data_IF_318781845683
#
_entry.id   IF_318781845683
#
_cell.length_a   1.000
_cell.length_b   1.000
_cell.length_c   1.000
_cell.angle_alpha   90.00
_cell.angle_beta   90.00
_cell.angle_gamma   90.00
#
_symmetry.space_group_name_H-M   'P 1'
#
loop_
_entity.id
_entity.type
_entity.pdbx_description
1 polymer ?
#
# COMPACT_ATOMS: atom_id res chain seq x y z
N UNK A 1 30.44 -3.05 -66.31
CA UNK A 1 29.07 -2.13 -67.19
C UNK A 1 27.94 -1.55 -66.10
N UNK A 2 28.54 -0.47 -66.06
CA UNK A 2 27.15 0.65 -65.89
C UNK A 2 26.99 0.38 -64.41
N UNK A 3 27.31 1.12 -63.23
CA UNK A 3 27.37 2.80 -63.00
C UNK A 3 26.03 3.72 -63.81
N UNK A 4 25.96 4.14 -62.93
CA UNK A 4 25.32 5.86 -62.98
C UNK A 4 24.25 6.04 -61.76
N UNK A 5 24.35 7.03 -60.65
CA UNK A 5 23.70 8.17 -60.38
C UNK A 5 23.23 9.26 -61.41
N UNK A 6 22.63 10.03 -61.38
CA UNK A 6 22.48 11.56 -61.62
C UNK A 6 22.89 12.54 -60.13
N UNK A 7 23.12 13.58 -60.35
CA UNK A 7 24.29 14.75 -59.43
C UNK A 7 23.37 15.81 -58.69
N UNK A 8 24.47 16.11 -57.93
CA UNK A 8 24.71 17.74 -57.46
C UNK A 8 24.63 18.64 -58.38
N UNK A 9 24.70 19.79 -58.55
CA UNK A 9 24.88 21.06 -59.64
C UNK A 9 23.94 21.89 -59.11
N UNK A 10 23.86 23.33 -58.91
CA UNK A 10 25.03 24.57 -59.25
C UNK A 10 24.19 25.64 -59.15
N UNK A 11 24.94 26.92 -58.76
CA UNK A 11 24.23 28.51 -57.99
C UNK A 11 24.34 28.73 -59.82
N UNK A 12 23.99 29.74 -60.41
CA UNK A 12 24.27 30.93 -61.18
C UNK A 12 24.44 32.22 -60.37
N UNK A 13 25.33 33.33 -61.02
CA UNK A 13 26.32 34.28 -60.27
C UNK A 13 25.99 35.96 -60.54
N UNK A 14 26.52 36.71 -60.39
CA UNK A 14 27.08 37.76 -60.52
C UNK A 14 25.85 38.69 -60.01
N UNK A 15 26.12 40.21 -59.35
CA UNK A 15 27.02 41.18 -60.22
C UNK A 15 27.39 42.36 -58.86
N UNK A 16 28.93 42.67 -59.09
CA UNK A 16 29.06 44.01 -58.01
C UNK A 16 28.47 45.45 -58.54
N UNK A 17 28.66 46.42 -57.26
CA UNK A 17 28.50 47.55 -57.37
C UNK A 17 29.05 48.38 -55.65
N UNK A 18 29.98 49.42 -56.24
CA UNK A 18 30.70 50.27 -56.01
C UNK A 18 30.95 50.56 -54.46
N UNK A 19 32.25 50.43 -53.36
CA UNK A 19 32.52 51.10 -52.31
C UNK A 19 32.89 52.59 -52.61
N UNK A 20 32.36 53.43 -51.59
CA UNK A 20 32.43 54.84 -50.94
C UNK A 20 33.75 55.12 -50.36
N UNK A 21 34.81 56.15 -50.46
CA UNK A 21 36.14 56.53 -49.44
C UNK A 21 35.65 56.82 -48.42
N UNK A 22 36.74 56.41 -47.47
CA UNK A 22 36.98 56.58 -45.88
C UNK A 22 37.03 57.77 -45.16
N UNK A 23 35.81 58.14 -44.68
CA UNK A 23 35.47 60.04 -43.86
C UNK A 23 35.78 59.36 -42.19
N UNK A 24 37.06 60.19 -41.64
CA UNK A 24 37.86 60.10 -40.37
C UNK A 24 36.67 60.34 -39.12
N UNK A 25 37.20 60.23 -37.85
CA UNK A 25 36.19 59.88 -36.53
C UNK A 25 35.79 61.01 -36.18
N UNK A 26 34.65 60.57 -35.23
CA UNK A 26 34.09 61.11 -33.92
C UNK A 26 32.23 60.05 -34.15
N UNK A 27 31.64 60.30 -33.14
CA UNK A 27 32.14 59.84 -31.62
C UNK A 27 31.34 58.50 -31.30
N UNK A 28 31.58 58.10 -30.31
CA UNK A 28 31.31 56.87 -29.74
C UNK A 28 29.34 57.19 -29.00
N UNK A 29 28.80 56.73 -29.52
CA UNK A 29 26.84 56.61 -29.36
C UNK A 29 27.21 55.87 -27.97
N UNK A 30 27.20 56.40 -26.95
CA UNK A 30 26.48 55.85 -25.48
C UNK A 30 25.59 54.49 -25.93
N UNK A 31 25.57 53.05 -25.57
CA UNK A 31 24.60 52.23 -25.77
C UNK A 31 23.81 52.15 -24.78
N UNK A 32 22.33 51.69 -24.61
CA UNK A 32 21.77 51.29 -24.05
C UNK A 32 21.62 51.42 -22.45
N UNK A 33 21.05 51.78 -21.64
CA UNK A 33 21.38 51.07 -20.08
C UNK A 33 21.34 49.84 -19.77
N UNK A 34 22.28 48.75 -19.35
CA UNK A 34 21.68 47.24 -19.66
C UNK A 34 20.40 46.84 -18.66
N UNK A 35 19.82 45.75 -18.75
CA UNK A 35 18.67 45.31 -18.41
C UNK A 35 19.05 45.26 -17.17
N UNK A 36 17.98 44.92 -16.36
CA UNK A 36 18.21 44.89 -14.54
C UNK A 36 18.48 43.07 -14.56
N UNK A 37 18.00 42.46 -15.79
CA UNK A 37 17.73 40.60 -15.63
C UNK A 37 19.20 40.33 -16.27
N UNK A 38 20.41 40.92 -16.56
CA UNK A 38 21.64 40.22 -16.62
C UNK A 38 23.13 40.54 -15.52
N UNK A 39 22.48 40.11 -14.39
CA UNK A 39 23.94 39.62 -13.98
C UNK A 39 23.97 37.80 -13.93
N UNK A 40 25.29 37.79 -13.62
CA UNK A 40 25.17 36.05 -13.08
C UNK A 40 25.43 35.96 -11.74
N UNK A 41 24.15 34.91 -11.70
CA UNK A 41 24.02 34.44 -10.18
C UNK A 41 25.15 33.57 -9.73
N UNK A 42 25.53 34.59 -8.86
CA UNK A 42 26.84 33.99 -7.62
C UNK A 42 26.17 33.68 -6.29
N UNK A 43 26.31 32.00 -6.06
CA UNK A 43 25.67 31.17 -5.19
C UNK A 43 26.54 32.20 -3.77
N UNK A 44 26.14 32.49 -2.67
CA UNK A 44 27.16 32.52 -1.65
C UNK A 44 27.51 31.71 -0.86
N UNK A 45 28.41 31.33 -0.96
CA UNK A 45 29.57 30.34 0.41
C UNK A 45 28.80 30.31 1.38
N UNK A 46 28.77 28.62 1.64
CA UNK A 46 28.00 28.41 2.60
C UNK A 46 28.67 28.59 3.65
N UNK A 47 29.77 29.18 3.74
CA UNK A 47 30.84 29.80 5.03
C UNK A 47 30.81 31.51 5.32
N UNK A 48 30.77 32.21 4.54
CA UNK A 48 29.99 33.64 4.79
C UNK A 48 29.53 33.75 6.07
N UNK A 49 30.17 34.25 7.34
CA UNK A 49 29.66 34.93 8.21
C UNK A 49 29.37 36.29 8.29
N UNK A 50 28.34 36.80 8.63
CA UNK A 50 28.05 38.38 8.47
C UNK A 50 28.75 39.20 8.92
N UNK A 51 29.69 40.26 9.26
CA UNK A 51 30.40 41.17 10.00
C UNK A 51 30.06 42.38 9.36
N UNK A 52 28.42 42.63 10.61
CA UNK A 52 27.41 43.60 10.58
C UNK A 52 27.15 43.82 11.80
N UNK A 53 27.00 45.02 12.38
CA UNK A 53 26.45 45.06 13.62
C UNK A 53 24.82 45.26 13.56
N UNK A 54 25.06 44.57 14.84
CA UNK A 54 23.73 43.42 15.15
C UNK A 54 22.96 44.92 15.30
N UNK A 55 21.56 44.80 14.42
CA UNK A 55 20.46 45.77 14.76
C UNK A 55 19.91 45.86 16.28
N UNK A 56 19.65 46.69 16.80
CA UNK A 56 19.34 46.99 18.37
C UNK A 56 17.88 46.45 18.63
N UNK A 57 18.03 45.05 19.57
CA UNK A 57 16.76 44.64 19.91
C UNK A 57 15.90 45.53 20.82
N UNK A 58 15.31 46.66 19.86
CA UNK A 58 13.67 47.33 20.65
C UNK A 58 13.07 48.01 19.71
N UNK A 59 11.59 47.78 19.70
CA UNK A 59 10.50 47.89 19.16
C UNK A 59 10.15 46.59 17.91
N UNK A 60 10.08 45.52 18.32
CA UNK A 60 9.36 44.62 17.86
C UNK A 60 8.50 44.10 18.97
N UNK A 61 7.43 44.36 19.58
CA UNK A 61 6.81 43.38 20.67
C UNK A 61 7.19 42.05 20.52
N UNK A 62 7.12 41.51 21.83
CA UNK A 62 7.44 40.04 22.22
C UNK A 62 6.09 39.29 21.48
N UNK A 63 6.72 38.73 19.99
CA UNK A 63 5.57 38.02 19.71
C UNK A 63 4.66 37.12 20.37
N UNK A 64 3.05 37.01 20.64
CA UNK A 64 2.72 36.44 21.59
C UNK A 64 3.08 34.92 20.84
N UNK A 65 2.98 33.98 22.14
CA UNK A 65 3.50 32.76 22.18
C UNK A 65 2.57 31.86 21.12
N UNK A 66 3.26 31.66 19.84
CA UNK A 66 2.57 31.41 19.09
C UNK A 66 2.11 29.98 19.75
N UNK A 67 0.73 30.17 19.72
CA UNK A 67 0.05 28.85 20.05
C UNK A 67 1.11 27.61 19.08
N UNK A 68 1.33 26.20 19.64
CA UNK A 68 2.29 25.81 18.91
C UNK A 68 1.01 24.88 17.77
N UNK A 69 1.14 25.30 16.30
CA UNK A 69 0.54 25.16 15.48
C UNK A 69 0.10 23.17 15.72
N UNK A 70 -1.36 23.36 15.98
CA UNK A 70 -1.87 21.82 16.03
C UNK A 70 -2.05 21.27 14.56
N UNK A 71 -0.86 20.56 14.21
CA UNK A 71 -1.66 20.40 13.00
C UNK A 71 -2.96 19.66 12.81
N UNK A 72 -4.30 19.69 12.18
CA UNK A 72 -5.34 19.37 12.39
C UNK A 72 -5.20 17.61 12.47
N UNK A 73 -5.32 17.23 13.23
CA UNK A 73 -4.78 15.92 13.24
C UNK A 73 -4.53 15.14 11.93
N UNK A 74 -3.51 14.94 11.27
CA UNK A 74 -3.72 13.63 10.15
C UNK A 74 -3.96 12.13 10.81
N UNK A 75 -5.18 12.84 11.73
CA UNK A 75 -5.63 11.15 11.92
C UNK A 75 -6.59 10.65 10.82
N UNK A 76 -5.66 10.01 10.30
CA UNK A 76 -5.60 9.01 9.01
C UNK A 76 -7.17 8.23 9.90
N UNK A 77 -8.42 8.74 9.16
CA UNK A 77 -9.56 8.42 9.87
C UNK A 77 -9.93 7.64 10.74
N UNK A 78 -9.34 7.69 12.22
CA UNK A 78 -9.80 7.15 13.40
C UNK A 78 -11.48 7.42 13.66
N UNK A 79 -12.43 8.13 12.46
CA UNK A 79 -13.70 8.74 12.86
C UNK A 79 -14.61 8.27 11.97
N UNK A 80 -14.37 7.69 11.01
CA UNK A 80 -15.08 6.55 10.26
C UNK A 80 -14.92 4.84 10.86
N UNK A 81 -15.98 4.87 11.48
CA UNK A 81 -16.08 3.31 11.95
C UNK A 81 -16.21 2.79 10.82
N UNK A 82 -15.50 1.02 11.06
CA UNK A 82 -16.22 0.36 10.40
C UNK A 82 -17.92 0.49 10.48
N UNK A 83 -18.82 1.11 8.74
CA UNK A 83 -19.88 1.19 8.46
C UNK A 83 -20.88 0.18 9.56
N UNK A 84 -21.14 0.98 10.87
CA UNK A 84 -21.43 0.43 12.11
C UNK A 84 -22.06 -0.99 11.51
N UNK A 85 -22.98 -0.91 10.36
CA UNK A 85 -23.80 -2.33 9.91
C UNK A 85 -22.37 -3.16 9.31
N UNK A 86 -21.39 -2.86 9.08
CA UNK A 86 -20.92 -3.78 8.35
C UNK A 86 -20.01 -4.66 9.60
N UNK A 87 -19.86 -3.95 10.46
CA UNK A 87 -19.72 -4.71 11.90
C UNK A 87 -20.94 -5.25 12.70
N UNK A 88 -21.62 -5.29 12.99
CA UNK A 88 -23.01 -5.70 13.01
C UNK A 88 -23.28 -6.55 12.19
N UNK A 89 -23.37 -6.71 11.16
CA UNK A 89 -23.49 -7.78 10.22
C UNK A 89 -22.20 -8.90 10.38
N UNK A 90 -21.14 -8.57 10.65
CA UNK A 90 -20.11 -9.39 11.05
C UNK A 90 -20.12 -10.44 11.98
N UNK A 91 -20.58 -9.48 13.35
CA UNK A 91 -20.79 -9.68 14.79
C UNK A 91 -22.05 -10.85 14.59
N UNK A 92 -23.37 -10.76 14.20
CA UNK A 92 -24.11 -11.40 13.93
C UNK A 92 -23.94 -13.02 13.12
N UNK A 93 -22.59 -12.88 11.90
CA UNK A 93 -22.70 -13.84 11.11
C UNK A 93 -21.85 -14.65 11.84
N UNK A 94 -20.53 -14.07 13.05
CA UNK A 94 -19.96 -14.54 14.07
C UNK A 94 -20.86 -15.65 14.74
N UNK A 95 -21.76 -15.01 15.20
CA UNK A 95 -23.26 -15.55 16.42
C UNK A 95 -23.61 -16.71 15.69
N UNK A 96 -23.61 -16.82 14.95
CA UNK A 96 -24.33 -17.71 13.68
C UNK A 96 -23.46 -18.79 13.44
N UNK A 97 -22.46 -18.37 13.02
CA UNK A 97 -21.10 -19.99 13.27
C UNK A 97 -21.07 -20.40 14.31
N UNK A 98 -20.68 -19.57 15.10
CA UNK A 98 -20.42 -20.26 16.80
C UNK A 98 -22.03 -21.25 17.05
N UNK A 99 -23.00 -20.57 16.85
CA UNK A 99 -24.36 -21.61 17.21
C UNK A 99 -24.22 -22.71 16.60
N UNK A 100 -24.11 -22.60 14.77
CA UNK A 100 -23.76 -23.71 14.21
C UNK A 100 -22.57 -24.89 15.05
N UNK A 101 -21.15 -24.30 15.31
CA UNK A 101 -20.44 -25.06 15.14
C UNK A 101 -20.82 -25.50 16.63
N UNK A 102 -21.15 -24.54 17.75
CA UNK A 102 -21.82 -25.77 19.07
C UNK A 102 -22.71 -26.61 18.60
N UNK A 103 -23.71 -26.24 17.82
CA UNK A 103 -24.98 -27.38 17.53
C UNK A 103 -24.36 -28.59 16.88
N UNK A 104 -23.62 -28.59 15.97
CA UNK A 104 -22.68 -29.58 15.62
C UNK A 104 -21.89 -30.28 16.49
N UNK A 105 -21.51 -29.66 17.07
CA UNK A 105 -20.38 -29.92 17.87
C UNK A 105 -20.76 -31.83 19.05
N UNK A 106 -19.53 -32.66 18.91
CA UNK A 106 -19.83 -33.85 19.75
C UNK A 106 -20.24 -33.63 21.15
N UNK A 107 -19.03 -32.75 21.41
CA UNK A 107 -18.86 -32.58 22.76
C UNK A 107 -18.58 -31.11 23.13
N UNK A 108 -18.51 -30.74 24.09
CA UNK A 108 -18.12 -29.27 24.79
C UNK A 108 -16.20 -28.83 24.58
N UNK A 109 -15.53 -30.48 25.21
CA UNK A 109 -14.45 -30.34 24.71
C UNK A 109 -13.97 -30.45 23.11
N UNK A 110 -14.89 -30.86 21.92
CA UNK A 110 -14.29 -31.19 20.66
C UNK A 110 -14.32 -29.76 20.15
N UNK A 111 -15.71 -28.97 20.78
CA UNK A 111 -15.75 -27.38 20.39
C UNK A 111 -14.68 -26.75 20.77
N UNK A 112 -14.23 -26.58 22.06
CA UNK A 112 -12.66 -25.84 22.56
C UNK A 112 -11.72 -26.73 21.49
N UNK A 113 -11.89 -27.86 21.17
CA UNK A 113 -10.51 -27.97 20.63
C UNK A 113 -10.55 -27.44 19.14
N UNK A 114 -11.84 -27.87 18.97
CA UNK A 114 -11.70 -27.38 17.12
C UNK A 114 -11.34 -25.85 17.10
N UNK A 115 -11.76 -24.54 18.08
CA UNK A 115 -11.63 -23.77 18.32
C UNK A 115 -9.66 -23.30 18.61
N UNK A 116 -9.61 -23.87 19.26
CA UNK A 116 -7.62 -23.98 19.34
C UNK A 116 -7.02 -24.14 18.03
N UNK A 117 -7.70 -25.20 17.49
CA UNK A 117 -6.84 -25.85 15.82
C UNK A 117 -7.58 -24.52 15.15
N UNK A 118 -8.21 -23.95 14.64
CA UNK A 118 -8.52 -23.23 13.73
C UNK A 118 -7.83 -21.84 14.56
N UNK A 119 -7.69 -21.62 15.07
CA UNK A 119 -7.03 -20.15 16.23
C UNK A 119 -5.47 -20.52 15.41
N UNK A 120 -5.00 -21.81 16.11
CA UNK A 120 -3.31 -21.80 15.52
C UNK A 120 -3.11 -21.52 14.26
N UNK A 121 -4.06 -22.32 13.10
CA UNK A 121 -3.44 -22.14 11.65
C UNK A 121 -4.00 -20.85 11.07
N UNK A 122 -5.04 -19.56 12.06
CA UNK A 122 -5.59 -18.82 11.42
C UNK A 122 -4.14 -17.70 12.00
N UNK A 123 -3.82 -17.67 13.20
CA UNK A 123 -2.22 -16.97 13.69
C UNK A 123 -1.15 -17.43 12.82
N UNK A 124 -0.60 -18.77 12.69
CA UNK A 124 0.09 -18.95 11.34
C UNK A 124 0.36 -18.15 10.00
N UNK A 125 -0.92 -18.10 9.45
CA UNK A 125 -1.32 -17.21 8.53
C UNK A 125 -1.27 -16.13 8.25
N UNK A 126 -1.91 -15.48 9.32
CA UNK A 126 -1.64 -14.11 9.61
C UNK A 126 -0.41 -13.43 10.32
N UNK A 127 0.19 -13.95 10.77
CA UNK A 127 2.15 -13.76 10.94
C UNK A 127 2.21 -13.63 9.56
N UNK A 128 2.23 -14.44 8.56
CA UNK A 128 3.06 -14.26 6.93
C UNK A 128 2.76 -13.13 6.02
N UNK A 129 1.05 -12.41 6.54
CA UNK A 129 0.43 -11.31 5.96
C UNK A 129 1.39 -10.34 7.02
N UNK A 130 1.39 -10.27 8.26
CA UNK A 130 1.40 -8.77 8.94
C UNK A 130 3.83 -8.78 8.42
N UNK A 131 4.25 -10.15 8.44
CA UNK A 131 5.41 -10.05 7.85
C UNK A 131 5.33 -9.66 6.78
N UNK A 132 4.33 -10.02 5.52
CA UNK A 132 4.48 -9.06 4.07
C UNK A 132 4.41 -7.74 4.06
N UNK A 133 3.70 -7.07 4.99
CA UNK A 133 3.16 -6.00 5.47
C UNK A 133 3.89 -4.94 6.24
N UNK A 134 5.34 -5.18 5.97
CA UNK A 134 6.09 -4.51 7.27
C UNK A 134 6.48 -3.04 7.08
N UNK A 135 6.54 -2.57 5.67
CA UNK A 135 6.75 -1.34 5.32
C UNK A 135 5.77 -0.35 5.95
N UNK A 136 4.51 -0.58 5.71
CA UNK A 136 3.65 0.25 5.86
C UNK A 136 2.34 -0.54 6.39
N UNK A 137 2.48 -0.84 7.35
CA UNK A 137 1.51 -1.78 8.59
C UNK A 137 0.02 -1.08 8.17
N UNK A 138 -0.91 -2.05 8.40
CA UNK A 138 -2.10 -1.77 8.25
C UNK A 138 -2.93 -1.30 9.17
N UNK A 139 -3.95 -0.70 9.16
CA UNK A 139 -4.50 -0.13 10.74
C UNK A 139 -4.88 -1.45 11.60
N UNK A 140 -5.10 -2.07 12.50
CA UNK A 140 -5.66 -3.47 12.61
C UNK A 140 -7.48 -3.59 12.71
N UNK A 141 -7.95 -2.27 13.15
CA UNK A 141 -9.20 -2.05 12.60
C UNK A 141 -9.73 -2.50 11.37
N UNK A 142 -9.12 -2.44 10.38
CA UNK A 142 -9.47 -2.60 8.69
C UNK A 142 -9.05 -4.25 8.65
N UNK A 143 -7.92 -4.45 9.36
CA UNK A 143 -7.66 -6.27 9.46
C UNK A 143 -8.64 -7.18 10.05
N UNK A 144 -8.84 -6.17 11.22
CA UNK A 144 -10.07 -7.16 12.03
C UNK A 144 -11.39 -6.91 10.96
N UNK A 145 -11.79 -6.44 10.39
CA UNK A 145 -13.12 -5.89 9.61
C UNK A 145 -12.89 -6.88 8.76
N UNK A 146 -11.60 -6.97 7.97
CA UNK A 146 -11.59 -8.14 6.93
C UNK A 146 -11.62 -9.30 6.89
N UNK A 147 -11.00 -9.92 8.51
CA UNK A 147 -11.25 -10.87 9.37
C UNK A 147 -12.67 -11.33 9.14
N UNK A 148 -13.70 -10.11 9.95
CA UNK A 148 -14.81 -10.52 10.36
C UNK A 148 -16.01 -10.67 9.42
N UNK A 149 -15.51 -9.92 8.01
CA UNK A 149 -16.04 -10.19 7.14
C UNK A 149 -16.24 -11.39 6.16
N UNK A 150 -15.11 -11.81 6.32
CA UNK A 150 -14.70 -13.27 5.88
C UNK A 150 -15.65 -14.18 6.85
N UNK A 151 -14.98 -14.35 7.82
CA UNK A 151 -15.42 -15.51 9.00
C UNK A 151 -17.33 -15.07 8.86
N UNK A 152 -17.69 -14.18 9.01
CA UNK A 152 -19.14 -13.65 8.94
C UNK A 152 -19.82 -13.48 7.96
N UNK A 153 -19.98 -12.55 7.61
CA UNK A 153 -20.73 -12.37 6.47
C UNK A 153 -20.31 -12.64 4.91
N UNK A 154 -19.14 -13.60 4.86
CA UNK A 154 -18.99 -14.51 3.78
C UNK A 154 -19.26 -15.58 3.35
N UNK A 155 -19.14 -16.32 4.33
CA UNK A 155 -19.59 -17.40 5.24
C UNK A 155 -20.69 -17.61 5.38
N UNK A 156 -21.67 -16.97 6.04
CA UNK A 156 -23.25 -16.73 5.42
C UNK A 156 -23.95 -16.78 4.94
N UNK A 157 -23.30 -15.98 4.05
CA UNK A 157 -23.55 -15.30 2.91
C UNK A 157 -23.78 -16.55 1.66
N UNK A 158 -22.63 -17.06 2.14
CA UNK A 158 -21.90 -18.23 0.81
C UNK A 158 -22.37 -19.38 1.42
N UNK A 159 -23.11 -20.24 2.57
CA UNK A 159 -23.67 -20.76 2.64
C UNK A 159 -25.24 -20.79 2.17
N UNK A 160 -25.73 -19.41 2.11
CA UNK A 160 -27.14 -19.23 1.68
C UNK A 160 -27.40 -19.39 0.17
N UNK A 161 -26.33 -18.64 -0.57
CA UNK A 161 -26.17 -18.79 -2.04
C UNK A 161 -25.85 -20.03 -2.53
N UNK A 162 -24.98 -21.10 -2.10
CA UNK A 162 -24.74 -22.23 -2.66
C UNK A 162 -25.64 -23.33 -2.45
N UNK A 163 -26.60 -23.14 -0.94
CA UNK A 163 -27.96 -23.18 -0.92
C UNK A 163 -28.89 -23.45 -2.04
N UNK A 164 -29.41 -22.32 -2.39
CA UNK A 164 -30.11 -21.65 -3.44
C UNK A 164 -29.61 -22.54 -4.66
N UNK A 165 -28.26 -22.21 -5.32
CA UNK A 165 -27.45 -22.84 -6.54
C UNK A 165 -27.73 -24.21 -6.85
N UNK A 166 -27.15 -24.93 -5.66
CA UNK A 166 -27.65 -26.51 -4.96
C UNK A 166 -29.37 -27.00 -5.74
N UNK A 167 -30.32 -26.17 -5.11
CA UNK A 167 -31.49 -26.72 -5.12
C UNK A 167 -32.23 -26.36 -6.84
N UNK A 168 -31.68 -25.07 -7.14
CA UNK A 168 -32.18 -24.63 -8.30
C UNK A 168 -31.58 -24.44 -9.67
N UNK A 169 -30.64 -24.59 -9.40
CA UNK A 169 -29.28 -24.45 -10.89
C UNK A 169 -28.61 -26.28 -10.68
N UNK A 170 -28.53 -26.73 -9.79
CA UNK A 170 -27.68 -27.88 -10.00
C UNK A 170 -28.37 -29.00 -9.62
N UNK A 171 -29.82 -28.97 -9.62
CA UNK A 171 -30.49 -30.14 -9.45
C UNK A 171 -30.38 -31.16 -7.82
N UNK A 172 -29.51 -30.46 -6.94
CA UNK A 172 -29.13 -30.77 -5.78
C UNK A 172 -27.32 -31.58 -6.07
N UNK A 173 -26.86 -31.30 -7.45
CA UNK A 173 -25.62 -32.66 -7.52
C UNK A 173 -24.49 -31.59 -6.88
N UNK A 174 -23.95 -32.70 -5.77
CA UNK A 174 -22.79 -32.51 -4.66
C UNK A 174 -21.83 -31.66 -5.47
N UNK A 175 -21.61 -32.58 -6.04
CA UNK A 175 -20.31 -32.31 -6.62
C UNK A 175 -20.18 -30.99 -7.47
N UNK A 176 -21.22 -30.30 -8.37
CA UNK A 176 -21.00 -29.36 -9.24
C UNK A 176 -21.37 -28.40 -8.08
N UNK A 177 -22.34 -28.27 -7.13
CA UNK A 177 -22.01 -27.51 -6.09
C UNK A 177 -21.19 -27.11 -5.34
N UNK A 178 -20.10 -27.85 -4.83
CA UNK A 178 -18.90 -27.91 -4.31
C UNK A 178 -18.05 -27.23 -5.72
N UNK A 179 -18.16 -27.83 -6.93
CA UNK A 179 -16.51 -27.01 -7.39
C UNK A 179 -17.17 -25.95 -8.64
N UNK A 180 -18.30 -25.79 -8.10
CA UNK A 180 -18.85 -24.69 -9.33
C UNK A 180 -19.47 -23.67 -8.00
N UNK A 181 -20.44 -24.12 -7.46
CA UNK A 181 -21.50 -23.33 -6.48
C UNK A 181 -20.91 -22.52 -5.47
N UNK A 182 -19.62 -23.54 -4.67
CA UNK A 182 -19.09 -22.83 -3.40
C UNK A 182 -18.28 -21.75 -4.22
N UNK A 183 -17.20 -21.91 -4.77
CA UNK A 183 -16.58 -21.44 -5.28
C UNK A 183 -17.13 -19.83 -5.82
N UNK A 184 -18.37 -19.99 -6.41
CA UNK A 184 -18.71 -18.77 -6.89
C UNK A 184 -19.51 -17.64 -6.27
N UNK A 185 -19.99 -18.58 -5.20
CA UNK A 185 -20.57 -17.84 -4.00
C UNK A 185 -19.79 -17.10 -2.66
N UNK A 186 -19.02 -18.00 -2.69
CA UNK A 186 -17.27 -17.88 -1.34
C UNK A 186 -16.62 -16.56 -2.06
N UNK A 187 -16.10 -16.61 -3.49
CA UNK A 187 -15.01 -15.93 -3.87
C UNK A 187 -15.33 -14.27 -4.10
N UNK A 188 -17.06 -14.25 -4.57
CA UNK A 188 -17.57 -13.52 -4.51
C UNK A 188 -17.57 -12.27 -3.60
N UNK A 189 -17.62 -13.35 -2.31
CA UNK A 189 -18.77 -12.42 -1.47
C UNK A 189 -17.35 -12.31 -0.63
N UNK A 190 -16.42 -13.07 -0.64
CA UNK A 190 -14.86 -12.47 -0.37
C UNK A 190 -14.52 -11.36 -0.85
N UNK A 191 -14.26 -11.45 -1.68
CA UNK A 191 -14.08 -10.28 -2.77
C UNK A 191 -14.73 -8.79 -2.79
N UNK A 192 -16.08 -9.09 -1.98
CA UNK A 192 -16.71 -7.77 -2.35
C UNK A 192 -16.06 -7.22 -1.27
N UNK A 193 -15.35 -7.57 -0.18
CA UNK A 193 -14.62 -6.69 0.84
C UNK A 193 -13.68 -5.47 0.26
N UNK A 194 -12.62 -6.28 -1.18
CA UNK A 194 -11.90 -5.23 -1.48
C UNK A 194 -13.00 -4.11 -2.55
N UNK A 195 -13.81 -4.73 -3.03
CA UNK A 195 -14.53 -3.55 -3.79
C UNK A 195 -14.97 -2.68 -3.06
N UNK A 196 -16.20 -3.18 -1.94
CA UNK A 196 -16.15 -2.11 -0.54
C UNK A 196 -15.02 -1.00 -0.45
N UNK A 197 -13.96 -1.82 0.02
CA UNK A 197 -12.57 -1.35 0.26
C UNK A 197 -12.19 0.02 -0.85
N UNK A 198 -11.99 -0.41 -2.36
CA UNK A 198 -11.90 0.04 -3.93
C UNK A 198 -12.83 1.25 -3.98
N UNK A 199 -13.86 1.34 -3.85
CA UNK A 199 -15.02 2.31 -3.87
C UNK A 199 -15.76 3.42 -2.99
N UNK A 200 -15.02 2.55 -1.96
CA UNK A 200 -15.41 3.49 -0.70
C UNK A 200 -14.73 4.50 0.21
N UNK A 201 -15.38 5.03 1.59
CA UNK A 201 -14.76 6.20 1.87
C UNK A 201 -12.99 5.90 2.31
N UNK A 202 -12.96 4.55 1.98
CA UNK A 202 -11.25 3.74 2.54
C UNK A 202 -10.45 3.59 1.50
N UNK A 203 -10.84 4.00 0.09
CA UNK A 203 -10.04 4.41 -1.18
C UNK A 203 -8.49 4.30 -0.67
N UNK A 204 -7.89 5.00 0.33
CA UNK A 204 -6.53 5.48 0.63
C UNK A 204 -5.92 4.50 1.24
N UNK A 205 -6.36 3.77 1.81
CA UNK A 205 -5.71 2.45 2.37
C UNK A 205 -5.31 1.16 1.67
N UNK A 206 -5.94 1.20 0.35
CA UNK A 206 -5.50 0.45 -0.82
C UNK A 206 -5.18 1.38 -1.87
N UNK A 207 -3.70 1.26 -1.66
CA UNK A 207 -2.48 1.86 -2.52
C UNK A 207 -1.33 0.86 -3.49
N UNK A 208 -1.08 0.10 -2.62
CA UNK A 208 0.00 -0.68 -2.89
C UNK A 208 -0.22 -2.32 -3.53
N UNK A 209 -0.08 -3.12 -3.97
CA UNK A 209 -0.17 -4.35 -4.38
C UNK A 209 -0.55 -4.87 -3.18
N UNK A 210 0.74 -5.12 -1.96
CA UNK A 210 0.66 -5.45 -1.03
C UNK A 210 -1.32 -5.26 -0.04
N UNK A 211 -1.43 -3.78 -0.03
CA UNK A 211 -2.54 -3.88 0.94
C UNK A 211 -3.29 -4.76 0.07
N UNK A 212 -3.48 -4.92 -0.64
CA UNK A 212 -4.54 -5.18 -1.31
C UNK A 212 -4.35 -7.08 -1.36
N UNK A 213 -2.99 -7.61 -1.25
CA UNK A 213 -3.07 -9.11 -1.06
C UNK A 213 -3.36 -9.32 0.63
N UNK A 214 -3.11 -8.41 1.20
CA UNK A 214 -3.37 -8.17 3.12
C UNK A 214 -4.88 -8.26 3.39
N UNK A 215 -5.71 -7.14 2.34
CA UNK A 215 -6.90 -7.12 2.80
C UNK A 215 -7.56 -8.33 1.97
N UNK A 216 -7.34 -9.09 1.16
CA UNK A 216 -7.88 -9.99 0.58
C UNK A 216 -7.59 -11.60 1.32
N UNK A 217 -6.41 -11.68 1.93
CA UNK A 217 -5.59 -12.15 2.84
C UNK A 217 -6.64 -12.08 3.91
N UNK A 218 -6.82 -11.36 5.10
CA UNK A 218 -7.38 -11.33 5.94
C UNK A 218 -8.99 -11.77 5.88
N UNK A 219 -9.36 -11.55 4.63
CA UNK A 219 -10.88 -12.02 4.58
C UNK A 219 -10.40 -13.25 3.92
N UNK A 220 -10.08 -14.02 3.33
CA UNK A 220 -9.83 -15.09 3.09
C UNK A 220 -9.38 -15.71 4.74
N UNK A 221 -8.44 -15.74 5.50
CA UNK A 221 -8.30 -16.27 6.45
C UNK A 221 -9.46 -16.11 7.63
N UNK A 222 -10.55 -15.56 7.47
CA UNK A 222 -11.69 -15.26 8.20
C UNK A 222 -12.68 -16.43 8.02
N UNK A 223 -12.78 -17.09 6.89
CA UNK A 223 -13.47 -17.86 6.41
C UNK A 223 -13.08 -18.94 6.60
N UNK A 224 -11.74 -18.96 5.86
CA UNK A 224 -10.82 -20.30 6.53
C UNK A 224 -11.28 -20.82 8.16
N UNK A 225 -10.85 -20.14 9.18
CA UNK A 225 -11.23 -19.93 10.24
C UNK A 225 -12.12 -21.07 10.49
N UNK A 226 -13.56 -20.14 10.03
CA UNK A 226 -15.07 -20.72 9.87
C UNK A 226 -15.23 -22.02 9.65
N UNK A 227 -14.63 -22.04 8.70
CA UNK A 227 -14.89 -23.58 7.61
C UNK A 227 -14.10 -24.16 8.46
N UNK A 228 -12.78 -24.08 9.29
CA UNK A 228 -11.67 -25.09 9.88
C UNK A 228 -12.55 -25.45 11.13
N UNK A 229 -13.77 -24.03 11.49
CA UNK A 229 -14.26 -24.12 13.25
C UNK A 229 -15.10 -25.37 13.28
N UNK A 230 -16.17 -25.49 11.95
CA UNK A 230 -16.94 -26.10 11.40
C UNK A 230 -17.06 -27.68 11.06
N UNK A 231 -15.24 -27.97 10.38
CA UNK A 231 -14.82 -28.90 10.44
C UNK A 231 -14.22 -29.75 11.18
N UNK A 232 -13.79 -29.35 12.14
CA UNK A 232 -13.04 -29.58 13.31
C UNK A 232 -14.25 -30.13 14.45
N UNK A 233 -15.09 -29.26 15.02
CA UNK A 233 -16.73 -29.69 15.42
C UNK A 233 -17.50 -30.59 15.09
N UNK A 234 -17.04 -31.55 14.40
CA UNK A 234 -17.68 -32.23 13.70
C UNK A 234 -17.43 -33.55 13.97
N UNK A 235 -16.09 -33.47 14.00
CA UNK A 235 -15.41 -35.00 14.22
C UNK A 235 -15.61 -35.65 15.08
N UNK A 236 -15.34 -36.96 15.19
CA UNK A 236 -15.93 -37.95 16.05
C UNK A 236 -15.09 -38.75 16.79
N UNK A 237 -13.60 -38.26 16.29
CA UNK A 237 -12.19 -39.01 17.12
C UNK A 237 -10.97 -38.47 16.93
N UNK A 238 -10.48 -38.36 18.07
CA UNK A 238 -8.98 -38.15 18.09
C UNK A 238 -8.12 -37.65 16.43
N UNK A 239 -7.87 -39.39 16.14
CA UNK A 239 -7.64 -39.81 14.66
C UNK A 239 -7.93 -38.91 13.29
N UNK A 240 -9.23 -38.58 13.74
CA UNK A 240 -9.84 -37.57 12.59
C UNK A 240 -9.74 -36.12 13.04
N UNK A 241 -9.69 -35.54 14.13
CA UNK A 241 -9.20 -34.46 14.35
C UNK A 241 -7.75 -34.40 13.61
N UNK A 242 -7.13 -35.00 14.17
CA UNK A 242 -5.44 -34.74 14.53
C UNK A 242 -5.31 -35.22 12.22
N UNK A 243 -5.60 -35.52 11.91
CA UNK A 243 -5.32 -36.42 10.68
C UNK A 243 -5.72 -35.09 9.47
N UNK A 244 -7.47 -34.72 10.07
CA UNK A 244 -7.87 -33.14 9.35
C UNK A 244 -6.98 -32.14 9.72
N UNK A 245 -6.63 -31.96 10.92
CA UNK A 245 -5.77 -30.80 11.22
C UNK A 245 -4.83 -30.64 10.40
N UNK A 246 -3.84 -31.64 10.00
CA UNK A 246 -2.72 -31.49 9.36
C UNK A 246 -3.05 -31.56 7.63
N UNK A 247 -4.25 -32.07 7.34
CA UNK A 247 -4.15 -31.77 5.79
C UNK A 247 -4.74 -31.00 6.17
N UNK A 248 -5.31 -29.67 6.73
CA UNK A 248 -6.48 -28.29 6.40
C UNK A 248 -5.38 -27.49 6.91
N UNK A 249 -3.83 -27.99 7.52
CA UNK A 249 -2.97 -26.71 7.89
C UNK A 249 -1.80 -27.13 6.89
N UNK A 250 -1.13 -28.38 6.48
CA UNK A 250 -0.15 -28.15 5.31
C UNK A 250 -1.03 -27.91 4.11
N UNK A 251 -1.70 -28.35 3.86
CA UNK A 251 -2.33 -28.39 2.17
C UNK A 251 -3.34 -27.07 2.15
N UNK A 252 -4.36 -27.10 2.95
CA UNK A 252 -5.31 -26.16 3.14
C UNK A 252 -5.27 -24.79 3.42
N UNK A 253 -4.25 -24.57 4.65
CA UNK A 253 -3.90 -23.26 5.24
C UNK A 253 -4.04 -21.79 4.78
N UNK A 254 -3.17 -22.17 3.50
CA UNK A 254 -2.97 -20.97 2.48
C UNK A 254 -4.53 -20.77 1.67
N UNK A 255 -5.04 -21.99 1.39
CA UNK A 255 -6.28 -22.04 0.13
C UNK A 255 -7.25 -21.47 -0.04
N UNK A 256 -8.11 -20.53 0.98
CA UNK A 256 -8.68 -19.34 0.57
C UNK A 256 -7.92 -18.05 0.63
N UNK A 257 -6.73 -17.92 1.52
CA UNK A 257 -6.44 -16.64 1.11
C UNK A 257 -5.83 -17.16 -0.21
N UNK A 258 -5.52 -17.57 -0.58
CA UNK A 258 -4.50 -17.93 -2.10
C UNK A 258 -5.39 -17.79 -2.85
N UNK A 259 -6.68 -18.26 -2.92
CA UNK A 259 -7.63 -18.06 -4.36
C UNK A 259 -8.25 -16.66 -3.87
N UNK A 260 -8.38 -15.93 -2.51
CA UNK A 260 -8.96 -14.23 -2.66
C UNK A 260 -8.26 -13.38 -3.37
N UNK A 261 -6.69 -13.68 -3.04
CA UNK A 261 -5.85 -12.71 -3.78
C UNK A 261 -6.14 -12.84 -5.13
N UNK A 262 -6.34 -13.96 -6.01
CA UNK A 262 -6.68 -13.99 -7.38
C UNK A 262 -7.52 -12.58 -7.65
N UNK A 263 -8.40 -11.96 -6.95
CA UNK A 263 -9.27 -10.78 -6.98
C UNK A 263 -8.78 -9.94 -6.60
N UNK A 264 -7.46 -10.16 -5.62
CA UNK A 264 -6.68 -9.16 -5.36
C UNK A 264 -5.74 -8.30 -6.33
N UNK A 265 -5.10 -9.04 -6.93
CA UNK A 265 -4.07 -9.38 -8.16
C UNK A 265 -5.08 -7.85 -9.65
N UNK A 266 -6.75 -8.68 -9.39
CA UNK A 266 -7.64 -8.11 -10.20
C UNK A 266 -7.07 -6.47 -10.04
N UNK A 267 -7.98 -6.27 -8.56
CA UNK A 267 -8.56 -5.07 -8.34
C UNK A 267 -6.93 -4.17 -8.37
N UNK A 268 -5.62 -4.66 -7.75
CA UNK A 268 -4.48 -3.83 -8.01
C UNK A 268 -4.33 -3.40 -9.86
N UNK A 269 -4.54 -4.44 -10.52
CA UNK A 269 -4.41 -4.14 -11.60
C UNK A 269 -5.73 -3.47 -12.14
N UNK A 270 -6.57 -3.16 -11.91
CA UNK A 270 -7.32 -1.93 -11.87
C UNK A 270 -7.35 -0.46 -11.46
N UNK A 271 -6.70 -0.40 -10.55
CA UNK A 271 -6.50 0.52 -9.95
C UNK A 271 -5.26 1.08 -10.55
N UNK A 272 -4.49 0.57 -11.50
CA UNK A 272 -3.54 1.28 -12.71
C UNK A 272 -4.22 1.42 -13.94
N UNK A 273 -5.56 1.42 -14.33
CA UNK A 273 -6.07 1.89 -15.53
C UNK A 273 -6.93 3.20 -15.26
N UNK A 274 -7.11 3.83 -16.43
CA UNK A 274 -7.94 5.14 -15.87
C UNK A 274 -8.84 4.61 -16.80
N UNK A 275 -9.39 4.08 -17.92
CA UNK A 275 -10.80 3.68 -18.51
C UNK A 275 -11.54 2.78 -17.71
N UNK A 276 -12.84 2.74 -16.95
CA UNK A 276 -13.70 2.48 -16.67
C UNK A 276 -13.84 1.15 -16.87
N UNK A 277 -13.90 0.42 -18.29
CA UNK A 277 -14.22 -1.07 -18.67
C UNK A 277 -12.92 -1.65 -18.48
N UNK A 278 -11.59 -1.47 -18.45
CA UNK A 278 -10.21 -1.67 -18.37
C UNK A 278 -10.37 -1.96 -16.85
N UNK A 279 -11.27 -1.38 -16.14
CA UNK A 279 -10.70 -1.53 -14.49
C UNK A 279 -11.79 -2.99 -13.93
N UNK A 280 -13.05 -2.90 -14.66
CA UNK A 280 -14.06 -3.98 -14.33
C UNK A 280 -13.83 -4.96 -14.67
N UNK A 281 -12.72 -5.44 -15.87
CA UNK A 281 -12.09 -6.48 -16.71
C UNK A 281 -11.30 -6.80 -16.02
N UNK A 282 -10.12 -6.33 -14.87
CA UNK A 282 -9.31 -6.64 -14.36
C UNK A 282 -9.87 -7.51 -13.24
N UNK A 283 -10.35 -6.69 -12.62
CA UNK A 283 -11.30 -6.89 -11.34
C UNK A 283 -12.29 -8.18 -11.47
N UNK A 284 -12.79 -8.63 -12.46
CA UNK A 284 -14.04 -9.54 -13.11
C UNK A 284 -12.56 -10.95 -13.83
N UNK A 285 -10.91 -10.61 -13.85
CA UNK A 285 -10.83 -12.02 -14.33
C UNK A 285 -9.93 -11.87 -13.35
N UNK A 286 -10.01 -11.52 -12.25
CA UNK A 286 -8.97 -11.72 -10.82
C UNK A 286 -10.04 -12.60 -10.01
N UNK A 287 -11.29 -12.47 -9.98
CA UNK A 287 -12.59 -13.04 -9.33
C UNK A 287 -12.58 -14.44 -10.30
N UNK A 288 -12.55 -14.70 -11.79
CA UNK A 288 -12.46 -15.52 -12.15
C UNK A 288 -11.56 -16.84 -12.17
N UNK A 289 -10.17 -16.19 -11.66
CA UNK A 289 -8.99 -16.79 -11.80
C UNK A 289 -9.07 -17.39 -10.16
N UNK A 290 -9.85 -17.17 -9.61
CA UNK A 290 -10.04 -17.56 -7.60
C UNK A 290 -11.15 -18.42 -7.84
N UNK A 291 -12.03 -17.80 -8.40
CA UNK A 291 -13.31 -18.89 -8.68
C UNK A 291 -12.82 -20.48 -9.84
N UNK A 292 -12.33 -19.97 -10.85
CA UNK A 292 -11.61 -21.39 -11.45
C UNK A 292 -10.22 -22.11 -10.54
N UNK A 293 -9.43 -21.60 -9.64
CA UNK A 293 -8.37 -22.45 -8.61
C UNK A 293 -9.39 -22.91 -7.44
N UNK A 294 -10.55 -22.00 -7.03
CA UNK A 294 -11.00 -22.72 -5.62
C UNK A 294 -11.71 -23.99 -6.66
N UNK A 295 -12.61 -23.99 -7.65
CA UNK A 295 -13.38 -25.12 -8.18
C UNK A 295 -12.40 -26.11 -8.46
N UNK A 296 -11.33 -26.02 -9.06
CA UNK A 296 -9.98 -27.14 -9.32
C UNK A 296 -9.82 -27.58 -7.81
N UNK A 297 -9.60 -26.91 -6.94
CA UNK A 297 -9.83 -27.53 -5.61
C UNK A 297 -10.50 -28.54 -4.94
N UNK A 298 -11.67 -28.37 -4.98
CA UNK A 298 -13.13 -29.29 -4.75
C UNK A 298 -13.47 -30.39 -5.70
N UNK A 299 -13.27 -30.10 -7.11
CA UNK A 299 -13.17 -31.03 -8.18
C UNK A 299 -12.45 -32.10 -7.76
N UNK A 300 -11.28 -31.89 -7.41
CA UNK A 300 -9.94 -32.77 -7.53
C UNK A 300 -10.31 -33.50 -6.11
N UNK A 301 -10.93 -33.13 -5.24
CA UNK A 301 -10.81 -33.76 -3.84
C UNK A 301 -12.51 -34.41 -3.66
N UNK A 302 -13.51 -34.09 -4.64
CA UNK A 302 -14.53 -35.18 -4.73
C UNK A 302 -14.21 -36.07 -5.81
N UNK A 303 -13.35 -35.97 -6.45
CA UNK A 303 -13.25 -36.93 -7.71
C UNK A 303 -11.87 -38.30 -7.35
N UNK A 304 -11.06 -37.89 -6.79
CA UNK A 304 -10.35 -39.27 -5.58
C UNK A 304 -8.85 -38.24 -5.48
N UNK A 305 -8.10 -39.55 -4.63
CA UNK A 305 -7.19 -38.66 -3.70
C UNK A 305 -5.88 -38.29 -4.64
N UNK A 306 -6.03 -38.44 -5.76
CA UNK A 306 -5.01 -38.84 -6.92
C UNK A 306 -4.68 -37.29 -7.40
N UNK A 307 -6.57 -37.18 -8.07
CA UNK A 307 -6.25 -36.07 -8.62
C UNK A 307 -6.42 -34.96 -7.78
N UNK A 308 -6.65 -35.02 -6.25
CA UNK A 308 -6.23 -34.47 -5.28
C UNK A 308 -5.24 -33.58 -5.33
N UNK A 309 -4.62 -34.92 -4.86
CA UNK A 309 -2.99 -34.96 -4.64
C UNK A 309 -1.75 -34.41 -6.48
N UNK A 310 -2.86 -34.72 -6.96
CA UNK A 310 -1.93 -34.23 -8.58
C UNK A 310 -2.64 -32.77 -8.99
N UNK A 311 -4.00 -32.57 -8.12
CA UNK A 311 -3.86 -30.89 -8.55
C UNK A 311 -3.32 -30.27 -7.28
N UNK A 312 -2.90 -30.06 -6.59
CA UNK A 312 -2.23 -29.48 -5.44
C UNK A 312 -0.79 -29.39 -5.41
N UNK A 313 0.11 -30.62 -6.03
CA UNK A 313 1.58 -30.39 -6.38
C UNK A 313 1.53 -29.71 -7.78
N UNK A 314 0.74 -29.72 -8.61
CA UNK A 314 0.88 -29.77 -10.38
C UNK A 314 0.57 -28.48 -10.70
N UNK A 315 -0.62 -28.31 -10.12
CA UNK A 315 -1.28 -26.58 -10.08
C UNK A 315 -1.28 -26.01 -9.28
N UNK A 316 -1.59 -26.19 -7.76
CA UNK A 316 -1.45 -25.47 -6.20
C UNK A 316 -0.49 -24.78 -6.10
N UNK A 317 0.67 -25.87 -6.16
CA UNK A 317 2.24 -25.36 -5.36
C UNK A 317 2.91 -24.62 -6.67
N UNK A 318 2.81 -24.55 -7.84
CA UNK A 318 3.47 -23.95 -8.67
C UNK A 318 2.45 -22.66 -8.31
N UNK A 319 1.28 -22.08 -8.58
CA UNK A 319 0.53 -20.94 -8.49
C UNK A 319 0.85 -19.65 -7.09
N UNK A 320 1.29 -20.96 -6.28
CA UNK A 320 1.10 -20.45 -4.76
C UNK A 320 2.56 -19.69 -4.64
N UNK A 321 3.94 -20.70 -5.67
CA UNK A 321 4.80 -20.11 -5.43
C UNK A 321 5.48 -18.95 -6.43
N UNK A 322 4.62 -19.10 -7.55
CA UNK A 322 4.20 -17.53 -8.59
C UNK A 322 3.69 -16.35 -7.49
N UNK A 323 2.97 -16.35 -6.99
CA UNK A 323 2.19 -15.33 -5.84
C UNK A 323 3.06 -15.35 -4.63
N UNK A 324 3.62 -15.88 -4.26
CA UNK A 324 4.33 -15.59 -3.32
C UNK A 324 5.86 -15.07 -3.78
N UNK A 325 6.65 -15.59 -4.82
CA UNK A 325 7.24 -14.96 -5.83
C UNK A 325 6.57 -12.93 -5.90
N UNK A 326 5.55 -13.00 -6.44
CA UNK A 326 4.99 -11.59 -6.75
C UNK A 326 5.30 -10.76 -5.59
N UNK A 327 4.60 -11.20 -4.11
CA UNK A 327 4.49 -10.66 -2.77
C UNK A 327 5.75 -10.55 -2.41
N UNK A 328 6.83 -11.13 -2.60
CA UNK A 328 8.43 -10.55 -2.34
C UNK A 328 8.54 -9.89 -2.66
N UNK A 329 8.08 -9.83 -3.94
CA UNK A 329 8.73 -8.83 -5.12
C UNK A 329 7.99 -7.11 -4.37
N UNK A 330 7.04 -7.17 -4.20
CA UNK A 330 6.17 -5.80 -4.19
C UNK A 330 6.50 -5.19 -3.02
N UNK A 331 6.59 -6.01 -1.85
CA UNK A 331 7.40 -5.93 -0.50
C UNK A 331 8.59 -5.72 -0.56
N UNK A 332 9.88 -5.81 -1.71
CA UNK A 332 10.88 -5.47 -1.68
C UNK A 332 10.91 -3.72 -2.68
N UNK A 333 10.26 -3.98 -3.74
CA UNK A 333 9.54 -2.78 -4.15
C UNK A 333 9.35 -1.31 -3.35
N UNK A 334 8.47 -1.59 -2.57
CA UNK A 334 8.32 -0.64 -1.35
C UNK A 334 9.31 -0.35 -0.93
N UNK A 335 10.27 -1.16 -0.10
CA UNK A 335 11.66 -0.55 0.76
C UNK A 335 12.37 0.27 -0.41
N UNK A 336 12.59 -0.04 -2.18
CA UNK A 336 13.00 1.19 -2.90
C UNK A 336 12.39 1.80 -2.95
N UNK A 337 11.30 2.20 -2.97
CA UNK A 337 10.63 3.25 -3.36
C UNK A 337 11.25 4.55 -1.80
N UNK A 338 10.74 4.03 -0.72
CA UNK A 338 10.96 4.33 0.36
C UNK A 338 12.57 5.02 0.22
N UNK A 339 14.08 4.54 -0.11
CA UNK A 339 14.93 4.83 -0.16
C UNK A 339 15.28 5.75 -1.20
N UNK A 340 14.03 5.76 -2.30
CA UNK A 340 14.47 6.79 -3.30
C UNK A 340 14.34 8.01 -3.14
N UNK A 341 13.16 8.35 -2.15
CA UNK A 341 12.41 9.41 -1.51
C UNK A 341 12.88 10.00 -0.44
N UNK A 342 13.92 8.95 0.52
CA UNK A 342 14.29 9.73 1.54
C UNK A 342 15.57 10.59 1.45
N UNK A 343 16.04 11.07 0.18
CA UNK A 343 17.44 12.08 -0.32
C UNK A 343 16.39 13.19 -0.31
N UNK A 344 15.18 13.24 -0.54
CA UNK A 344 14.56 14.83 -0.86
C UNK A 344 14.00 15.43 0.14
N UNK A 345 13.22 14.10 1.21
CA UNK A 345 13.30 14.59 2.55
C UNK A 345 14.31 15.13 3.41
N UNK A 346 15.14 14.71 2.87
CA UNK A 346 16.74 15.14 3.55
C UNK A 346 17.15 16.67 2.99
N UNK A 347 16.78 17.14 1.62
CA UNK A 347 16.76 18.66 1.22
C UNK A 347 16.17 19.12 1.46
N UNK A 348 14.65 19.06 2.18
CA UNK A 348 13.80 19.74 2.15
C UNK A 348 13.32 19.84 4.35
N UNK A 349 14.83 19.41 4.90
CA UNK A 349 14.83 19.36 5.86
C UNK A 349 13.99 17.78 7.01
N UNK A 350 13.21 17.68 6.40
CA UNK A 350 11.95 17.13 7.19
C UNK A 350 12.38 15.81 7.91
N UNK A 351 13.88 15.65 7.73
CA UNK A 351 14.70 13.81 8.51
C UNK A 351 16.25 14.54 7.87
N UNK A 352 16.57 14.00 9.13
CA UNK A 352 18.18 14.47 8.92
C UNK A 352 18.90 13.03 8.09
N UNK A 353 20.13 13.88 7.43
CA UNK A 353 20.49 12.43 6.61
C UNK A 353 21.06 11.64 7.53
N UNK A 354 21.65 11.55 8.69
CA UNK A 354 21.42 9.93 9.74
C UNK A 354 20.33 9.20 10.14
N UNK A 355 19.52 9.82 9.92
CA UNK A 355 17.79 9.28 10.00
C UNK A 355 17.39 8.63 8.73
N UNK A 356 17.86 9.21 8.01
CA UNK A 356 17.19 8.84 6.31
C UNK A 356 18.36 7.32 6.40
N UNK A 357 19.60 7.26 6.85
CA UNK A 357 20.31 6.10 6.87
C UNK A 357 19.38 4.76 7.35
N UNK A 358 19.27 5.03 8.79
CA UNK A 358 18.51 3.78 9.37
C UNK A 358 16.97 3.39 8.73
N UNK A 359 16.30 4.50 8.71
CA UNK A 359 15.04 4.92 7.44
C UNK A 359 14.96 3.59 6.71
N UNK A 360 16.22 3.56 5.84
CA UNK A 360 15.93 3.10 4.40
C UNK A 360 15.93 1.03 4.67
N UNK A 361 15.93 1.02 5.81
CA UNK A 361 16.15 -0.52 5.99
C UNK A 361 15.02 -0.98 7.05
N UNK A 362 14.59 -2.40 6.83
CA UNK A 362 13.35 -2.54 7.98
C UNK A 362 14.52 -3.45 9.19
N UNK A 363 15.51 -3.80 9.13
CA UNK A 363 17.00 -4.13 10.25
C UNK A 363 17.12 -3.63 10.73
N UNK A 364 17.66 -1.99 10.26
CA UNK A 364 18.06 -1.06 10.87
C UNK A 364 16.69 -0.36 11.62
N UNK A 365 15.88 -0.03 11.34
CA UNK A 365 14.41 0.10 11.80
C UNK A 365 14.38 -0.48 13.17
N UNK A 366 14.52 -2.16 13.23
CA UNK A 366 14.47 -2.88 14.09
C UNK A 366 15.25 -2.92 14.97
N UNK A 367 16.74 -2.33 14.61
CA UNK A 367 17.67 -2.32 15.47
C UNK A 367 17.86 -1.06 16.03
N UNK A 368 17.15 0.34 15.65
CA UNK A 368 17.11 1.14 16.53
C UNK A 368 16.00 1.48 17.17
N UNK A 369 15.04 0.38 17.31
CA UNK A 369 14.13 0.60 18.54
C UNK A 369 13.82 -0.76 19.14
N UNK A 370 15.03 -1.35 18.98
CA UNK A 370 15.09 -2.55 20.11
C UNK A 370 15.59 -2.41 21.81
N UNK A 371 15.06 -2.77 22.54
CA UNK A 371 15.32 -2.26 23.71
C UNK A 371 14.58 -0.79 24.55
N UNK A 372 13.67 0.08 23.13
CA UNK A 372 13.02 0.93 23.74
C UNK A 372 12.02 0.77 24.97
N UNK A 373 12.02 1.77 25.71
CA UNK A 373 9.88 1.74 26.50
C UNK A 373 8.95 1.42 25.18
N UNK A 374 8.33 0.46 25.56
CA UNK A 374 6.50 0.98 24.35
C UNK A 374 6.12 2.26 24.36
N UNK A 375 6.38 3.06 24.74
CA UNK A 375 5.73 4.58 24.43
C UNK A 375 7.04 5.31 23.59
N UNK A 376 8.40 5.14 23.67
CA UNK A 376 9.51 5.27 22.83
C UNK A 376 9.08 5.05 21.76
N UNK A 377 9.10 3.56 21.42
CA UNK A 377 9.18 2.55 20.28
C UNK A 377 7.85 3.11 19.24
N UNK A 378 6.80 3.16 20.42
CA UNK A 378 5.30 3.46 19.48
C UNK A 378 5.89 4.88 19.15
N UNK A 379 6.64 5.81 19.52
CA UNK A 379 6.38 7.33 18.76
C UNK A 379 7.36 7.00 17.57
N UNK A 380 8.30 6.68 18.06
CA UNK A 380 9.62 6.53 16.55
C UNK A 380 9.01 5.53 15.29
N UNK A 381 7.89 4.29 16.06
CA UNK A 381 7.43 3.55 14.77
C UNK A 381 6.26 4.85 13.67
N UNK A 382 5.53 4.94 15.01
CA UNK A 382 4.11 6.18 14.77
C UNK A 382 5.33 7.58 13.23
N UNK A 383 6.15 7.83 13.65
CA UNK A 383 7.14 8.64 12.66
C UNK A 383 7.66 8.09 11.67
N UNK A 384 8.07 6.75 11.78
CA UNK A 384 9.03 6.13 10.67
C UNK A 384 7.54 5.70 9.61
N UNK A 385 6.26 5.49 10.07
CA UNK A 385 5.12 4.90 9.55
C UNK A 385 4.68 6.02 8.34
N UNK A 386 5.18 7.52 9.19
CA UNK A 386 4.51 8.58 8.32
C UNK A 386 5.35 9.08 7.43
N UNK A 387 6.54 8.98 7.95
CA UNK A 387 7.40 8.75 7.04
C UNK A 387 7.39 8.14 5.42
N UNK A 388 7.64 6.83 6.06
CA UNK A 388 6.82 5.85 4.75
C UNK A 388 5.45 6.13 4.08
N UNK A 389 4.85 6.11 4.38
CA UNK A 389 3.54 7.60 3.62
C UNK A 389 3.54 8.01 2.86
N UNK A 390 4.46 9.28 3.84
CA UNK A 390 4.94 10.33 2.70
C UNK A 390 5.67 10.08 1.19
N UNK A 391 6.61 9.12 1.46
CA UNK A 391 7.35 8.55 -0.01
C UNK A 391 6.62 8.00 -0.66
N UNK A 392 5.29 7.07 -0.06
CA UNK A 392 4.76 6.32 -0.98
C UNK A 392 3.73 7.45 -1.85
N UNK A 393 3.18 8.73 -0.90
CA UNK A 393 2.73 10.08 -1.71
C UNK A 393 3.48 10.54 -2.67
N UNK A 394 4.62 10.72 -2.31
CA UNK A 394 5.89 11.38 -2.83
C UNK A 394 5.93 10.85 -4.56
N UNK A 395 6.23 9.23 -4.63
CA UNK A 395 6.27 8.28 -5.51
C UNK A 395 5.19 8.22 -6.23
N UNK A 396 4.18 8.35 -5.96
CA UNK A 396 2.47 8.32 -7.25
C UNK A 396 2.74 9.51 -7.72
N UNK A 397 3.15 10.87 -6.96
CA UNK A 397 3.07 12.33 -7.88
C UNK A 397 4.16 12.10 -8.51
N UNK A 398 5.19 11.89 -8.48
CA UNK A 398 6.51 11.45 -9.28
C UNK A 398 5.93 10.31 -10.84
N UNK A 399 5.31 9.40 -10.69
CA UNK A 399 4.92 8.64 -11.34
C UNK A 399 3.48 9.23 -12.58
N UNK A 400 2.98 10.44 -12.08
CA UNK A 400 2.46 11.36 -13.06
C UNK A 400 0.79 10.96 -12.62
N UNK A 401 0.31 10.38 -11.27
CA UNK A 401 -0.76 10.73 -10.51
C UNK A 401 -0.72 11.83 -9.46
N UNK A 402 -1.51 12.99 -10.45
CA UNK A 402 -1.07 14.86 -9.68
C UNK A 402 -2.33 14.73 -9.39
N UNK A 403 -3.61 14.80 -8.55
CA UNK A 403 -4.73 14.94 -8.29
C UNK A 403 -4.68 16.31 -6.97
N UNK A 404 -5.29 16.89 -6.86
CA UNK A 404 -5.50 17.92 -6.18
C UNK A 404 -5.60 17.39 -4.56
N UNK A 405 -6.35 16.21 -4.61
CA UNK A 405 -6.31 15.76 -3.33
C UNK A 405 -5.00 14.71 -2.50
N UNK A 406 -4.65 14.39 -3.62
CA UNK A 406 -3.10 13.27 -3.16
C UNK A 406 -1.91 14.55 -3.24
N UNK A 407 -2.33 15.88 -3.78
CA UNK A 407 -1.02 17.43 -3.27
C UNK A 407 -1.59 16.93 -2.09
N UNK A 408 -2.70 17.55 -1.57
CA UNK A 408 -3.33 17.96 -0.27
C UNK A 408 -2.34 16.60 0.82
N UNK A 409 -2.46 15.40 0.54
CA UNK A 409 -2.01 14.47 1.07
C UNK A 409 -0.69 14.79 1.44
N UNK A 410 -0.03 14.99 0.63
CA UNK A 410 1.70 15.31 0.33
C UNK A 410 1.88 16.43 1.22
N UNK A 411 1.17 17.52 0.94
CA UNK A 411 1.34 18.65 2.53
C UNK A 411 0.90 18.50 3.74
N UNK A 412 -0.34 17.66 3.71
CA UNK A 412 -0.80 17.05 4.92
C UNK A 412 0.36 16.15 5.99
N UNK A 413 0.87 15.39 5.20
CA UNK A 413 2.19 14.15 5.73
C UNK A 413 3.17 14.97 5.99
N UNK A 414 3.74 15.90 5.26
CA UNK A 414 4.99 16.32 5.69
C UNK A 414 4.52 17.14 6.77
N UNK A 415 3.54 18.22 6.97
CA UNK A 415 3.69 18.74 8.05
C UNK A 415 3.07 17.54 9.38
N UNK A 416 2.84 16.81 9.04
CA UNK A 416 2.91 15.88 10.10
C UNK A 416 3.70 14.60 10.61
N UNK A 417 4.87 14.78 9.57
CA UNK A 417 6.09 14.23 9.66
C UNK A 417 6.97 14.73 10.29
N UNK A 418 6.93 16.54 10.40
CA UNK A 418 7.70 17.32 10.85
C UNK A 418 7.33 17.63 12.37
N UNK A 419 5.61 17.65 12.86
CA UNK A 419 5.05 17.71 14.55
C UNK A 419 5.72 16.07 14.65
N UNK A 420 5.70 15.13 14.22
CA UNK A 420 5.74 13.68 14.86
C UNK A 420 7.56 13.51 15.21
N UNK A 421 8.25 14.07 14.20
CA UNK A 421 10.10 14.16 14.86
C UNK A 421 10.26 14.79 15.98
N UNK A 422 9.76 16.41 15.58
CA UNK A 422 9.48 17.35 16.91
C UNK A 422 9.01 16.64 17.65
N UNK A 423 8.63 15.73 18.13
CA UNK A 423 7.47 15.31 19.48
C UNK A 423 8.52 13.83 19.76
N UNK A 424 9.30 13.17 18.69
CA UNK A 424 9.77 12.09 18.90
C UNK A 424 11.58 12.38 19.00
N UNK A 425 12.19 13.26 19.03
CA UNK A 425 13.05 13.76 18.68
C UNK A 425 14.06 13.72 20.06
N UNK A 426 13.69 13.56 21.11
CA UNK A 426 14.38 13.13 22.52
C UNK A 426 14.90 11.85 22.02
N UNK A 427 14.19 10.98 21.67
CA UNK A 427 13.98 9.66 21.31
C UNK A 427 15.16 9.33 20.20
N UNK A 428 15.26 10.39 18.53
CA UNK A 428 15.29 9.92 17.30
C UNK A 428 16.66 10.55 17.31
N UNK A 429 17.19 11.65 17.62
CA UNK A 429 18.04 12.93 17.79
C UNK A 429 19.06 11.87 18.31
N UNK A 430 19.14 11.04 19.21
CA UNK A 430 20.45 9.98 19.40
C UNK A 430 20.47 8.81 19.02
N UNK A 431 19.80 8.62 17.45
CA UNK A 431 19.94 7.27 17.00
C UNK A 431 21.14 7.42 15.59
N UNK A 432 21.97 8.24 16.10
CA UNK A 432 23.34 8.56 15.13
C UNK A 432 24.51 7.53 15.15
N UNK A 433 25.23 7.12 14.14
CA UNK A 433 26.28 6.81 14.01
C UNK A 433 26.09 5.10 13.30
N UNK A 434 27.14 4.77 12.82
CA UNK A 434 27.13 2.80 12.57
C UNK A 434 26.46 2.76 10.75
N UNK A 435 25.57 3.98 10.09
CA UNK A 435 24.92 3.19 8.86
C UNK A 435 25.42 4.39 8.47
N UNK A 436 25.41 4.47 6.69
CA UNK A 436 25.53 5.07 6.15
C UNK A 436 24.91 6.36 5.96
N UNK A 437 25.33 7.71 5.85
CA UNK A 437 24.53 8.64 5.72
C UNK A 437 23.89 9.05 4.23
N UNK A 438 22.76 9.40 4.42
CA UNK A 438 22.25 9.98 2.73
C UNK A 438 22.39 11.02 2.84
N UNK A 439 22.55 11.34 1.80
CA UNK A 439 22.92 13.04 1.02
C UNK A 439 21.59 13.54 0.77
N UNK A 440 22.06 14.91 0.90
CA UNK A 440 20.76 15.55 0.14
C UNK A 440 20.17 15.45 -1.53
N UNK A 441 19.20 15.22 -1.92
CA UNK A 441 19.18 15.66 -3.32
C UNK A 441 17.71 16.58 -3.37
N UNK A 442 18.28 17.88 -4.24
CA UNK A 442 17.18 18.27 -4.68
C UNK A 442 16.00 17.99 -5.67
N UNK A 443 14.58 18.17 -5.56
CA UNK A 443 14.03 17.53 -6.73
C UNK A 443 14.02 18.15 -7.87
N UNK A 444 13.91 17.49 -9.07
CA UNK A 444 13.68 18.10 -10.43
C UNK A 444 13.44 18.86 -10.61
N UNK A 445 13.35 19.44 -11.36
CA UNK A 445 13.23 20.92 -11.86
C UNK A 445 11.60 20.87 -12.26
N UNK A 446 10.85 20.18 -12.86
CA UNK A 446 9.52 19.76 -12.87
C UNK A 446 8.69 19.60 -11.94
N UNK A 447 8.99 19.14 -10.84
CA UNK A 447 8.33 18.53 -9.70
C UNK A 447 7.65 19.76 -9.00
N UNK A 448 6.29 20.25 -8.95
CA UNK A 448 6.09 20.97 -8.18
C UNK A 448 6.38 20.98 -6.86
N UNK A 449 7.52 22.22 -6.22
CA UNK A 449 7.35 22.38 -5.01
C UNK A 449 6.10 22.90 -4.06
N UNK A 450 5.40 21.97 -3.20
CA UNK A 450 4.47 22.69 -2.27
C UNK A 450 4.61 24.17 -2.12
N UNK A 451 3.65 25.25 -2.49
CA UNK A 451 3.88 26.41 -2.52
C UNK A 451 4.28 26.53 -0.34
N UNK A 452 5.37 26.91 0.16
CA UNK A 452 5.92 26.79 1.20
C UNK A 452 4.68 28.66 1.46
N UNK A 453 3.94 28.87 1.38
CA UNK A 453 3.10 30.11 1.87
C UNK A 453 2.72 29.75 3.50
N UNK A 454 3.69 30.81 4.18
CA UNK A 454 3.41 30.84 5.33
C UNK A 454 2.27 31.99 5.19
N UNK A 455 0.96 31.03 5.64
CA UNK A 455 -0.30 32.15 5.50
C UNK A 455 -0.09 33.12 6.45
N UNK A 456 -0.37 34.22 5.98
CA UNK A 456 -0.73 35.12 6.68
C UNK A 456 -1.97 35.50 7.60
N UNK A 457 -2.13 35.64 8.61
CA UNK A 457 -3.28 35.32 10.06
C UNK A 457 -4.61 35.79 8.86
N UNK A 458 -5.70 35.16 8.93
CA UNK A 458 -6.67 35.62 9.10
C UNK A 458 -7.63 34.68 8.65
N UNK A 459 -8.74 34.08 9.50
CA UNK A 459 -10.14 33.98 9.10
C UNK A 459 -11.08 35.00 10.60
N UNK A 460 -11.31 35.78 10.31
CA UNK A 460 -12.98 36.94 10.99
C UNK A 460 -13.81 35.89 10.46
N UNK A 461 -14.78 35.73 11.02
CA UNK A 461 -16.41 34.96 10.31
C UNK A 461 -16.70 33.61 10.82
#
# INVERSE_FOLDING_TARGET
>A
MSDSQPPNQQRPPWQGGPVPPPSGPTPTPQGPAPSPWTRPYDPPSPWARPSGPAPSAGAFGAPAPAEPYRPVQVRMVRRAGAPLAGLILAAIGAAVVVFLALSGATTVGTFVGAVVLATVGAVVVITCYMWLDRWEPEPPAYLIWAFLWGGGVATVGAMVIEQVLSLLVFDGDEVLTAAVGAPLAEESLKGAFLLIMLTGLRRREMTSLTDTLVYAGMSGIGFAFVENLLYFSTSESLGQTTFMFFARILMGAFAHPFFTTMTALGVWASMQRRAGGAKVTFILLGLAGAMVLHGLWNLSSSYSITAYVGTYVLVMVPAFVVLVRQAIRSRRLEGVVVRRELPEMVWSGLISPEEAGWLGSLRTRAARTRGLPREEARAVATFTDAVTELAFVRDRIKRGWSTPELQAQQAELAMFVADLHAAAAPVIEPMTGGIPVVPPVAPPPSAPLPPFEPRPGGWRG
#
